data_IF_466595918499
#
_entry.id   IF_466595918499
#
_cell.length_a   1.000
_cell.length_b   1.000
_cell.length_c   1.000
_cell.angle_alpha   90.00
_cell.angle_beta   90.00
_cell.angle_gamma   90.00
#
_symmetry.space_group_name_H-M   'P 1'
#
loop_
_entity.id
_entity.type
_entity.pdbx_description
1 polymer ?
#
# COMPACT_ATOMS: atom_id res chain seq x y z
N UNK A 1 -9.38 -31.94 -21.81
CA UNK A 1 -8.54 -30.66 -22.41
C UNK A 1 -7.73 -30.10 -21.73
N UNK A 2 -6.89 -30.05 -22.37
CA UNK A 2 -5.20 -29.17 -21.71
C UNK A 2 -5.99 -28.38 -20.90
N UNK A 3 -5.73 -28.19 -20.07
CA UNK A 3 -6.06 -26.75 -19.13
C UNK A 3 -5.32 -25.47 -20.01
N UNK A 4 -5.85 -24.36 -19.75
CA UNK A 4 -5.38 -23.44 -20.41
C UNK A 4 -3.76 -22.47 -19.70
N UNK A 5 -4.51 -22.45 -18.64
CA UNK A 5 -4.07 -21.97 -17.42
C UNK A 5 -2.65 -22.66 -16.67
N UNK A 6 -1.73 -22.18 -15.79
CA UNK A 6 -1.52 -22.93 -14.50
C UNK A 6 -2.03 -22.78 -13.91
N UNK A 7 -2.40 -24.05 -12.54
CA UNK A 7 -2.57 -23.80 -11.35
C UNK A 7 -3.01 -23.32 -10.78
N UNK A 8 -4.33 -22.57 -9.96
CA UNK A 8 -4.67 -21.41 -9.43
C UNK A 8 -4.87 -19.76 -9.86
N UNK A 9 -4.64 -20.15 -11.36
CA UNK A 9 -5.37 -19.04 -12.12
C UNK A 9 -6.57 -19.19 -12.30
N UNK A 10 -7.56 -20.09 -12.59
CA UNK A 10 -8.80 -20.10 -13.05
C UNK A 10 -9.47 -19.36 -11.78
N UNK A 11 -9.46 -19.69 -10.59
CA UNK A 11 -10.13 -19.17 -9.53
C UNK A 11 -9.93 -17.87 -9.05
N UNK A 12 -8.85 -16.73 -9.46
CA UNK A 12 -8.55 -15.89 -9.48
C UNK A 12 -9.40 -14.68 -9.67
N UNK A 13 -9.99 -13.93 -8.55
CA UNK A 13 -11.15 -12.60 -9.41
C UNK A 13 -9.78 -11.88 -9.65
N UNK A 14 -10.01 -10.67 -10.82
CA UNK A 14 -9.42 -9.62 -11.11
C UNK A 14 -9.51 -8.67 -9.14
N UNK A 15 -8.20 -7.94 -9.56
CA UNK A 15 -8.31 -6.66 -8.13
C UNK A 15 -9.53 -5.82 -9.02
N UNK A 16 -10.38 -5.55 -7.80
CA UNK A 16 -11.36 -4.24 -8.26
C UNK A 16 -10.94 -3.11 -8.04
N UNK A 17 -10.20 -2.40 -8.52
CA UNK A 17 -10.30 -1.24 -8.79
C UNK A 17 -11.06 0.18 -8.20
N UNK A 18 -10.58 0.70 -7.74
CA UNK A 18 -11.41 1.92 -7.31
C UNK A 18 -12.40 2.71 -8.69
N UNK A 19 -13.16 2.79 -8.67
CA UNK A 19 -14.33 3.79 -9.46
C UNK A 19 -13.72 5.00 -10.21
N UNK A 20 -13.10 4.93 -11.29
CA UNK A 20 -12.76 6.40 -11.87
C UNK A 20 -13.99 7.42 -11.97
N UNK A 21 -13.52 8.86 -11.27
CA UNK A 21 -14.11 10.30 -11.33
C UNK A 21 -15.02 10.32 -13.10
N UNK A 22 -14.53 10.22 -13.84
CA UNK A 22 -14.75 9.94 -15.56
C UNK A 22 -15.87 9.00 -15.73
N UNK A 23 -15.56 7.93 -14.95
CA UNK A 23 -16.25 6.93 -15.08
C UNK A 23 -17.65 6.83 -14.44
N UNK A 24 -17.52 7.37 -13.51
CA UNK A 24 -19.11 7.70 -12.65
C UNK A 24 -19.62 8.62 -13.22
N UNK A 25 -19.27 10.01 -13.31
CA UNK A 25 -19.50 11.25 -14.30
C UNK A 25 -20.59 10.21 -15.48
N UNK A 26 -19.74 9.74 -16.44
CA UNK A 26 -20.14 9.32 -17.40
C UNK A 26 -21.75 8.20 -17.56
N UNK A 27 -21.51 7.58 -16.29
CA UNK A 27 -22.29 6.62 -16.04
C UNK A 27 -24.04 7.39 -15.06
N UNK A 28 -23.61 8.40 -14.55
CA UNK A 28 -24.45 9.21 -13.88
C UNK A 28 -25.62 10.18 -14.10
N UNK A 29 -24.33 10.85 -15.30
CA UNK A 29 -24.88 12.08 -15.91
C UNK A 29 -24.03 12.78 -15.13
N UNK A 30 -23.52 13.46 -14.62
CA UNK A 30 -23.63 14.38 -13.02
C UNK A 30 -21.77 14.81 -13.55
N UNK A 31 -21.17 15.89 -12.46
CA UNK A 31 -20.27 16.18 -12.45
C UNK A 31 -19.95 16.92 -10.92
N UNK A 32 -18.51 16.77 -11.45
CA UNK A 32 -17.72 17.21 -9.78
C UNK A 32 -17.71 16.57 -8.76
N UNK A 33 -17.67 15.24 -9.12
CA UNK A 33 -17.67 14.04 -8.13
C UNK A 33 -15.95 13.69 -7.71
N UNK A 34 -16.11 13.53 -6.32
CA UNK A 34 -15.02 13.20 -5.61
C UNK A 34 -14.70 11.99 -5.09
N UNK A 35 -13.56 11.39 -5.13
CA UNK A 35 -12.82 10.29 -5.10
C UNK A 35 -11.98 10.26 -3.70
N UNK A 36 -12.66 9.14 -2.84
CA UNK A 36 -11.79 8.87 -1.04
C UNK A 36 -11.63 7.52 -1.20
N UNK A 37 -11.25 6.91 -2.41
CA UNK A 37 -11.61 5.09 -1.92
C UNK A 37 -10.00 4.69 -2.35
N UNK A 38 -9.08 5.88 -2.79
CA UNK A 38 -7.94 4.76 -3.41
C UNK A 38 -6.71 4.92 -2.53
N UNK A 39 -6.69 5.61 -1.16
CA UNK A 39 -5.45 6.15 -0.49
C UNK A 39 -4.78 7.22 -1.42
N UNK A 40 -5.05 7.87 -2.01
CA UNK A 40 -4.59 8.97 -3.08
C UNK A 40 -4.15 10.36 -2.04
N UNK A 41 -3.34 10.65 -2.54
CA UNK A 41 -2.64 12.64 -1.71
C UNK A 41 -3.70 13.57 -2.12
N UNK A 42 -4.43 14.33 -1.64
CA UNK A 42 -5.32 15.06 -1.56
C UNK A 42 -4.40 16.41 -2.41
N UNK A 43 -3.28 16.26 -2.17
CA UNK A 43 -2.70 17.57 -2.80
C UNK A 43 -2.47 17.32 -4.09
N UNK A 44 -2.40 16.17 -4.47
CA UNK A 44 -1.67 15.72 -6.17
C UNK A 44 -0.40 15.64 -5.82
N UNK A 45 0.45 15.86 -7.05
CA UNK A 45 1.81 15.36 -7.38
C UNK A 45 2.89 16.24 -6.40
N UNK A 46 3.77 16.19 -5.79
CA UNK A 46 4.83 17.35 -5.58
C UNK A 46 5.28 18.40 -6.70
N UNK A 47 5.02 19.77 -6.44
CA UNK A 47 5.17 20.25 -7.26
C UNK A 47 7.03 20.38 -7.94
N UNK A 48 7.70 20.13 -6.65
CA UNK A 48 9.36 19.49 -7.58
C UNK A 48 9.24 18.34 -9.08
N UNK A 49 8.32 17.52 -8.34
CA UNK A 49 8.24 16.25 -9.03
C UNK A 49 7.67 16.71 -10.55
N UNK A 50 6.27 17.64 -10.70
CA UNK A 50 5.80 17.78 -11.66
C UNK A 50 6.99 18.82 -12.48
N UNK A 51 7.70 19.30 -12.07
CA UNK A 51 8.71 20.54 -12.82
C UNK A 51 9.70 19.29 -13.54
N UNK A 52 10.21 18.17 -12.10
CA UNK A 52 11.09 16.98 -13.11
C UNK A 52 10.69 16.63 -14.83
N UNK A 53 9.25 16.05 -14.04
CA UNK A 53 8.64 15.32 -15.63
C UNK A 53 8.98 16.71 -16.56
N UNK A 54 8.61 17.93 -16.44
CA UNK A 54 8.02 18.90 -17.80
C UNK A 54 10.15 18.80 -18.22
N UNK A 55 10.94 18.92 -17.16
CA UNK A 55 12.35 19.10 -18.19
C UNK A 55 12.39 17.68 -18.60
N UNK A 56 12.21 16.43 -18.46
CA UNK A 56 12.35 15.17 -19.32
C UNK A 56 11.91 14.73 -20.04
N UNK A 57 10.64 15.43 -20.25
CA UNK A 57 9.70 14.49 -21.90
C UNK A 57 10.50 14.77 -23.11
N UNK A 58 11.55 15.61 -23.08
CA UNK A 58 12.96 15.66 -24.31
C UNK A 58 13.29 14.29 -24.94
N UNK A 59 13.33 13.88 -23.96
CA UNK A 59 14.36 12.55 -23.73
C UNK A 59 13.46 10.94 -23.84
N UNK A 60 12.24 11.24 -23.99
CA UNK A 60 11.04 10.14 -23.96
C UNK A 60 11.26 8.58 -24.99
N UNK A 61 12.34 9.15 -25.58
CA UNK A 61 12.57 8.58 -27.26
C UNK A 61 13.62 7.26 -27.02
N UNK A 62 13.99 7.74 -25.74
CA UNK A 62 15.60 6.84 -24.74
C UNK A 62 14.96 6.10 -23.75
N UNK A 63 15.26 4.83 -23.92
CA UNK A 63 15.16 3.72 -22.25
C UNK A 63 15.76 4.48 -21.49
N UNK A 64 14.86 4.26 -20.14
CA UNK A 64 15.75 4.94 -18.99
C UNK A 64 16.63 4.29 -18.25
N UNK A 65 17.26 4.90 -17.30
CA UNK A 65 18.70 4.08 -16.45
C UNK A 65 18.22 2.82 -15.66
N UNK A 66 18.22 1.85 -16.51
CA UNK A 66 17.88 0.43 -15.91
C UNK A 66 18.81 0.28 -14.94
N UNK A 67 19.52 0.95 -14.35
CA UNK A 67 20.03 0.65 -12.83
C UNK A 67 19.19 1.66 -11.39
N UNK A 68 19.01 2.78 -12.19
CA UNK A 68 18.34 3.75 -11.45
C UNK A 68 19.01 4.52 -10.58
N UNK A 69 20.64 4.33 -10.92
CA UNK A 69 21.29 5.00 -10.24
C UNK A 69 21.27 6.62 -9.51
N UNK A 70 20.61 7.56 -10.30
CA UNK A 70 20.55 8.83 -9.59
C UNK A 70 19.41 8.51 -8.63
N UNK A 71 18.44 8.16 -8.86
CA UNK A 71 17.24 8.10 -7.57
C UNK A 71 17.42 7.03 -6.55
N UNK A 72 18.42 5.58 -7.05
CA UNK A 72 19.04 4.80 -5.97
C UNK A 72 19.86 5.70 -5.02
N UNK A 73 21.17 6.72 -5.79
CA UNK A 73 21.68 6.92 -4.66
C UNK A 73 21.46 8.21 -3.86
N UNK A 74 20.30 8.59 -4.25
CA UNK A 74 19.53 9.54 -3.76
C UNK A 74 18.98 9.31 -2.41
N UNK A 75 18.11 7.69 -2.17
CA UNK A 75 17.40 6.57 -1.64
C UNK A 75 18.98 6.38 -0.35
N UNK A 76 19.90 6.22 -1.25
CA UNK A 76 20.87 5.75 -0.46
C UNK A 76 21.39 6.70 0.43
N UNK A 77 22.02 8.04 0.66
CA UNK A 77 21.98 9.07 1.03
C UNK A 77 21.18 9.08 2.17
N UNK A 78 19.78 9.36 1.65
CA UNK A 78 18.45 9.57 2.51
C UNK A 78 18.45 8.79 3.60
N UNK A 79 18.62 7.26 3.82
CA UNK A 79 18.52 6.59 4.42
C UNK A 79 19.65 5.50 5.11
N UNK A 80 20.43 5.99 4.56
CA UNK A 80 21.96 5.04 5.12
C UNK A 80 22.23 3.80 4.94
N UNK A 81 22.00 3.15 3.51
CA UNK A 81 21.68 1.78 2.69
C UNK A 81 22.40 2.03 1.87
N UNK A 82 23.15 1.10 1.76
CA UNK A 82 24.42 0.71 0.62
C UNK A 82 23.43 0.81 -0.51
N UNK A 83 24.50 0.87 -1.65
CA UNK A 83 23.56 0.96 -3.41
C UNK A 83 22.47 -0.28 -3.48
N UNK A 84 23.56 -1.69 -3.84
CA UNK A 84 23.37 -2.98 -3.69
C UNK A 84 22.54 -3.68 -3.20
N UNK A 85 21.96 -2.76 -1.75
CA UNK A 85 20.73 -3.21 -0.77
C UNK A 85 19.23 -2.16 -1.16
N UNK A 86 19.16 -1.74 -2.25
CA UNK A 86 17.83 -0.91 -3.12
C UNK A 86 17.99 -1.39 -4.08
N UNK A 87 16.82 -1.74 -4.09
CA UNK A 87 15.81 -1.96 -5.44
C UNK A 87 14.71 -1.16 -5.75
N UNK A 88 14.34 -0.71 -7.11
CA UNK A 88 13.21 -0.01 -7.50
C UNK A 88 12.28 -0.90 -8.37
N UNK A 89 11.13 -0.45 -7.93
CA UNK A 89 9.77 -0.83 -9.30
C UNK A 89 8.68 -0.29 -9.27
N UNK A 90 8.20 -0.90 -10.68
CA UNK A 90 7.18 -0.20 -11.39
C UNK A 90 6.12 -0.23 -10.04
N UNK A 91 5.89 0.69 -8.86
CA UNK A 91 5.71 0.30 -7.88
C UNK A 91 6.06 -0.72 -6.74
N UNK A 92 5.55 -0.50 -5.61
CA UNK A 92 5.66 -1.50 -4.53
C UNK A 92 4.94 -2.91 -4.91
N UNK A 93 3.97 -2.79 -5.63
CA UNK A 93 3.34 -3.96 -6.48
C UNK A 93 4.48 -4.91 -7.23
N UNK A 94 4.79 -4.22 -8.10
CA UNK A 94 5.81 -5.29 -8.69
C UNK A 94 6.87 -5.72 -7.74
N UNK A 95 7.37 -5.24 -6.75
CA UNK A 95 8.62 -5.85 -6.12
C UNK A 95 7.38 -6.78 -5.30
N UNK A 96 6.67 -6.83 -4.69
CA UNK A 96 6.16 -7.82 -4.56
C UNK A 96 5.84 -9.14 -5.70
N UNK A 97 5.32 -9.26 -6.33
CA UNK A 97 5.31 -9.53 -8.00
C UNK A 97 7.15 -10.40 -8.09
N UNK A 98 8.37 -10.00 -7.97
CA UNK A 98 9.24 -9.98 -7.87
C UNK A 98 9.82 -10.87 -6.86
N UNK A 99 9.31 -10.61 -5.71
CA UNK A 99 9.49 -11.49 -4.37
C UNK A 99 8.72 -12.95 -4.53
N UNK A 100 7.76 -12.91 -4.97
CA UNK A 100 6.87 -14.02 -5.27
C UNK A 100 7.69 -14.89 -6.66
N UNK A 101 7.88 -14.76 -7.29
CA UNK A 101 8.52 -14.77 -8.86
C UNK A 101 10.15 -15.47 -8.44
N UNK A 102 10.84 -14.64 -7.51
CA UNK A 102 11.85 -15.04 -7.22
C UNK A 102 12.46 -16.19 -6.22
N UNK A 103 11.10 -16.35 -5.06
CA UNK A 103 11.60 -17.22 -3.68
C UNK A 103 10.63 -18.22 -3.60
N UNK A 104 9.74 -18.27 -4.18
CA UNK A 104 8.47 -19.14 -4.21
C UNK A 104 8.43 -20.34 -5.13
N UNK A 105 7.95 -21.37 -5.21
CA UNK A 105 8.00 -22.56 -5.86
C UNK A 105 6.34 -23.18 -5.51
N UNK A 106 5.90 -23.69 -6.85
CA UNK A 106 4.69 -24.24 -6.21
C UNK A 106 4.33 -25.36 -5.59
N UNK A 107 3.51 -25.24 -4.66
CA UNK A 107 3.18 -26.19 -3.19
C UNK A 107 4.29 -25.56 -2.27
N UNK A 108 4.78 -24.43 -2.35
CA UNK A 108 5.44 -23.40 -1.11
C UNK A 108 4.04 -22.56 -0.32
N UNK A 109 4.44 -22.70 1.02
CA UNK A 109 3.66 -21.98 2.11
C UNK A 109 4.13 -20.20 1.66
N UNK A 110 2.63 -19.60 1.82
CA UNK A 110 2.78 -18.32 2.73
C UNK A 110 2.33 -17.83 3.74
N UNK A 111 2.50 -17.29 4.60
CA UNK A 111 1.89 -16.39 5.33
C UNK A 111 1.43 -15.43 5.73
N UNK A 112 0.32 -14.90 5.75
CA UNK A 112 -0.19 -12.94 6.28
C UNK A 112 -0.87 -13.03 7.10
N UNK A 113 -1.28 -11.92 7.78
CA UNK A 113 -2.62 -11.33 8.54
C UNK A 113 -3.56 -11.08 7.18
N UNK A 114 -5.05 -11.85 7.66
CA UNK A 114 -6.55 -11.22 6.97
C UNK A 114 -7.55 -10.43 7.91
N UNK A 115 -7.95 -9.57 7.58
CA UNK A 115 -7.78 -8.76 6.14
C UNK A 115 -6.35 -8.01 6.01
N UNK A 116 -5.42 -7.75 4.93
CA UNK A 116 -4.68 -7.31 4.75
C UNK A 116 -4.71 -7.06 2.95
N UNK A 117 -3.80 -6.39 2.46
CA UNK A 117 -3.56 -5.97 1.39
C UNK A 117 -3.31 -7.80 -0.02
N UNK A 118 -4.84 -6.84 -0.50
CA UNK A 118 -5.39 -8.56 -1.36
C UNK A 118 -4.34 -9.07 -2.46
N UNK A 119 -3.56 -8.14 -2.83
CA UNK A 119 -2.36 -8.65 -4.20
C UNK A 119 -1.34 -9.36 -3.31
N UNK A 120 -1.01 -9.63 -2.24
CA UNK A 120 -0.15 -10.71 -1.31
C UNK A 120 -0.87 -11.73 -2.37
N UNK A 121 -2.04 -12.55 -1.74
CA UNK A 121 -3.04 -13.68 -2.04
C UNK A 121 -2.77 -14.01 -3.36
N UNK A 122 -3.49 -13.29 -4.48
CA UNK A 122 -3.45 -13.12 -5.78
C UNK A 122 -1.92 -13.39 -6.12
N UNK A 123 -0.99 -13.05 -6.22
CA UNK A 123 0.79 -13.13 -6.55
C UNK A 123 0.77 -14.89 -5.83
N UNK A 124 0.38 -15.02 -4.75
CA UNK A 124 1.17 -16.46 -4.23
C UNK A 124 -0.08 -17.53 -5.24
N UNK A 125 -0.98 -17.01 -5.55
CA UNK A 125 -1.92 -18.06 -6.10
C UNK A 125 -1.80 -18.29 -7.16
N UNK A 126 -1.74 -17.03 -7.80
CA UNK A 126 -0.98 -17.23 -9.41
C UNK A 126 0.68 -18.18 -9.17
N UNK A 127 1.22 -18.36 -8.87
CA UNK A 127 2.30 -18.47 -8.55
C UNK A 127 2.55 -20.03 -8.37
N UNK A 128 1.32 -20.43 -7.91
CA UNK A 128 0.79 -21.94 -7.40
C UNK A 128 1.34 -22.30 -5.97
N UNK A 129 1.94 -21.29 -5.22
CA UNK A 129 1.55 -21.43 -3.75
C UNK A 129 0.42 -21.36 -3.13
N UNK A 130 0.67 -21.70 -2.04
CA UNK A 130 -0.72 -21.67 -0.55
C UNK A 130 -0.06 -20.70 0.28
N UNK A 131 -1.45 -19.77 0.68
CA UNK A 131 -1.81 -18.75 1.39
C UNK A 131 -2.52 -19.09 2.84
N UNK A 132 -1.46 -19.08 3.86
CA UNK A 132 -1.94 -19.41 5.19
C UNK A 132 -2.37 -17.83 5.49
N UNK A 133 -3.83 -17.25 6.36
CA UNK A 133 -4.26 -15.98 6.56
C UNK A 133 -4.68 -16.16 7.91
N UNK A 134 -4.08 -15.68 8.64
CA UNK A 134 -4.43 -15.44 9.93
C UNK A 134 -5.25 -14.22 10.36
N UNK A 135 -6.50 -14.73 11.05
CA UNK A 135 -7.21 -13.56 11.47
C UNK A 135 -7.06 -12.31 12.41
N UNK A 136 -6.90 -11.26 11.94
CA UNK A 136 -6.80 -10.14 12.52
C UNK A 136 -7.05 -10.26 13.97
N UNK A 137 -6.64 -9.89 14.80
CA UNK A 137 -7.37 -9.53 16.59
C UNK A 137 -7.60 -7.96 16.90
N UNK A 138 -8.95 -7.63 16.86
CA UNK A 138 -8.96 -6.30 17.05
C UNK A 138 -8.73 -5.75 15.93
N UNK A 139 -8.84 -6.12 15.27
CA UNK A 139 -8.27 -5.59 13.79
C UNK A 139 -6.42 -5.03 13.59
N UNK A 140 -6.14 -5.37 14.62
CA UNK A 140 -4.70 -5.60 14.24
C UNK A 140 -3.84 -6.88 14.31
N UNK A 141 -2.95 -7.16 13.67
CA UNK A 141 -1.99 -7.86 13.16
C UNK A 141 -1.36 -8.91 14.84
N UNK A 142 -1.70 -10.19 15.17
CA UNK A 142 -0.78 -10.81 15.85
C UNK A 142 0.32 -11.74 15.47
N UNK A 143 1.69 -11.48 16.05
CA UNK A 143 2.53 -11.60 15.06
C UNK A 143 2.83 -13.23 16.06
N UNK A 144 2.36 -13.45 17.21
CA UNK A 144 2.51 -14.93 17.82
C UNK A 144 1.20 -15.84 17.05
N UNK A 145 0.02 -15.31 16.14
CA UNK A 145 -0.72 -16.23 15.54
C UNK A 145 -0.25 -16.18 14.65
N UNK A 146 0.91 -15.40 13.81
CA UNK A 146 1.74 -15.36 12.37
C UNK A 146 2.74 -16.49 12.45
N UNK A 147 3.55 -16.42 13.62
CA UNK A 147 4.48 -17.39 14.05
C UNK A 147 4.15 -18.86 13.95
N UNK A 148 2.83 -18.91 14.57
CA UNK A 148 1.99 -20.19 15.32
C UNK A 148 1.85 -21.13 13.90
N UNK A 149 1.48 -19.92 12.11
CA UNK A 149 1.06 -20.29 11.18
C UNK A 149 2.08 -20.71 10.46
N UNK A 150 4.02 -20.85 10.55
CA UNK A 150 4.64 -20.61 10.31
C UNK A 150 5.24 -22.37 10.07
N UNK A 151 5.29 -22.77 9.12
CA UNK A 151 5.87 -24.74 8.64
C UNK A 151 7.01 -24.65 8.10
N UNK A 152 7.58 -25.77 8.07
CA UNK A 152 9.15 -25.89 6.95
C UNK A 152 8.38 -26.02 5.73
N UNK A 153 7.44 -25.31 5.05
CA UNK A 153 7.73 -25.09 3.90
C UNK A 153 7.01 -23.56 3.55
N UNK A 154 7.13 -23.08 4.93
CA UNK A 154 6.64 -21.54 4.68
C UNK A 154 8.04 -20.67 4.35
N UNK A 155 8.02 -20.09 3.18
CA UNK A 155 9.15 -19.35 2.38
C UNK A 155 9.01 -17.60 2.37
N UNK A 156 7.78 -16.94 2.39
CA UNK A 156 7.37 -15.80 2.31
C UNK A 156 6.04 -15.65 3.91
N UNK A 157 6.33 -14.47 4.70
CA UNK A 157 5.58 -13.73 5.37
C UNK A 157 5.26 -12.52 4.97
N UNK A 158 4.37 -12.40 4.78
CA UNK A 158 4.12 -10.84 3.86
C UNK A 158 2.77 -10.00 5.80
N UNK A 159 3.62 -8.81 6.10
CA UNK A 159 3.37 -7.97 6.99
C UNK A 159 3.28 -6.84 6.83
N UNK A 160 2.09 -6.09 6.61
CA UNK A 160 1.56 -5.15 6.14
C UNK A 160 1.76 -3.77 7.12
N UNK A 161 2.86 -2.98 7.67
CA UNK A 161 2.95 -1.86 9.01
C UNK A 161 2.98 -0.79 8.17
N UNK A 162 2.06 0.34 8.59
CA UNK A 162 0.62 0.21 8.67
C UNK A 162 -0.28 -0.73 7.74
N UNK A 163 -0.98 -1.69 8.71
CA UNK A 163 -1.72 -2.06 7.60
C UNK A 163 -3.22 -1.28 6.60
N UNK A 164 -3.16 -2.11 5.72
CA UNK A 164 -4.32 -1.67 4.64
C UNK A 164 -5.20 -3.05 4.32
N UNK A 165 -6.49 -3.01 5.12
CA UNK A 165 -7.23 -2.12 5.23
C UNK A 165 -7.61 -1.21 6.69
N UNK A 166 -6.92 -1.88 7.65
CA UNK A 166 -7.38 -1.36 8.96
C UNK A 166 -6.47 0.07 9.67
N UNK A 167 -5.59 0.25 8.60
CA UNK A 167 -4.25 1.26 9.77
C UNK A 167 -3.54 1.33 10.68
N UNK A 168 -3.76 -0.04 11.57
CA UNK A 168 -3.24 -0.41 12.84
C UNK A 168 -1.69 -0.38 12.76
N UNK A 169 -1.13 -0.71 13.30
CA UNK A 169 0.11 -0.40 13.50
C UNK A 169 0.49 -1.73 14.44
N UNK A 170 1.79 -2.02 14.30
CA UNK A 170 2.89 -2.77 15.21
C UNK A 170 3.95 -2.65 15.54
N UNK A 171 4.15 -2.25 16.99
CA UNK A 171 5.17 -1.55 17.84
C UNK A 171 6.44 -2.14 17.37
N UNK A 172 7.73 -1.37 17.93
CA UNK A 172 9.20 -1.79 17.80
C UNK A 172 9.46 -3.00 18.47
N UNK A 173 8.98 -3.16 19.56
CA UNK A 173 8.90 -4.42 20.52
C UNK A 173 8.55 -5.64 19.64
N UNK A 174 6.98 -5.41 19.52
CA UNK A 174 6.42 -6.48 18.89
C UNK A 174 7.30 -6.94 17.90
N UNK A 175 7.53 -6.36 16.72
CA UNK A 175 8.68 -6.62 15.56
C UNK A 175 9.92 -7.36 15.87
N UNK A 176 10.60 -6.59 17.04
CA UNK A 176 12.13 -7.40 17.75
C UNK A 176 11.70 -8.41 17.84
N UNK A 177 10.68 -8.86 18.39
CA UNK A 177 10.81 -10.56 19.25
C UNK A 177 10.23 -11.41 18.12
N UNK A 178 9.11 -10.81 17.23
CA UNK A 178 8.75 -11.35 15.77
C UNK A 178 10.11 -11.77 14.99
N UNK A 179 11.00 -10.81 14.78
CA UNK A 179 11.90 -11.42 13.38
C UNK A 179 13.19 -12.01 14.15
N UNK A 180 13.61 -12.14 15.68
CA UNK A 180 13.88 -12.96 16.06
C UNK A 180 13.31 -14.04 16.79
N UNK A 181 12.06 -14.86 15.94
CA UNK A 181 11.73 -16.30 16.36
C UNK A 181 11.60 -16.68 14.93
N UNK A 182 11.34 -15.66 13.68
CA UNK A 182 11.01 -16.56 12.38
C UNK A 182 12.89 -16.85 11.87
N UNK A 183 12.59 -17.86 11.28
CA UNK A 183 13.38 -18.57 10.89
C UNK A 183 14.23 -18.07 9.56
N UNK A 184 15.62 -18.49 9.57
CA UNK A 184 16.37 -17.33 9.13
C UNK A 184 16.87 -17.70 7.24
N UNK A 185 15.62 -18.56 7.05
CA UNK A 185 15.38 -18.92 5.68
C UNK A 185 13.94 -18.67 5.15
N UNK A 186 13.73 -17.89 5.88
CA UNK A 186 12.07 -17.25 5.72
C UNK A 186 12.11 -15.70 5.58
N UNK A 187 11.47 -15.65 3.91
CA UNK A 187 11.51 -13.99 3.83
C UNK A 187 10.38 -13.93 4.54
N UNK A 188 10.87 -12.36 5.38
CA UNK A 188 10.32 -11.22 5.97
C UNK A 188 9.94 -10.06 4.81
N UNK A 189 8.63 -10.07 4.54
CA UNK A 189 8.26 -8.51 3.87
C UNK A 189 7.34 -7.93 4.26
N UNK A 190 8.03 -6.64 4.70
CA UNK A 190 7.60 -5.64 5.72
C UNK A 190 7.21 -4.92 4.74
N UNK A 191 5.83 -4.37 4.68
CA UNK A 191 5.21 -3.51 3.05
C UNK A 191 4.97 -2.26 4.22
N UNK A 192 5.72 -1.09 3.67
CA UNK A 192 5.61 0.13 4.60
C UNK A 192 4.38 1.10 3.89
N UNK A 193 3.61 0.77 2.55
CA UNK A 193 3.75 1.57 1.71
C UNK A 193 2.87 2.73 2.59
N UNK A 194 2.48 2.95 3.61
CA UNK A 194 2.35 4.24 4.27
C UNK A 194 2.77 4.40 5.96
N UNK A 195 4.15 4.17 5.81
CA UNK A 195 5.01 3.98 7.37
C UNK A 195 5.28 5.77 7.33
N UNK A 196 5.49 6.44 6.34
CA UNK A 196 5.54 8.42 6.55
C UNK A 196 4.04 8.91 7.17
N UNK A 197 3.16 8.05 7.09
CA UNK A 197 2.00 9.02 7.92
C UNK A 197 2.03 8.27 9.50
N UNK A 198 2.81 7.32 10.05
CA UNK A 198 2.76 7.09 11.27
C UNK A 198 3.58 8.33 12.33
N UNK A 199 2.72 8.79 13.11
CA UNK A 199 2.86 9.63 14.16
C UNK A 199 3.92 8.93 15.46
N UNK A 200 3.36 7.67 15.53
CA UNK A 200 3.55 7.04 17.00
C UNK A 200 5.48 6.94 17.10
N UNK A 201 5.92 6.77 17.57
CA UNK A 201 7.62 6.54 18.03
C UNK A 201 7.49 5.32 18.66
N UNK A 202 6.56 4.66 18.96
CA UNK A 202 6.77 3.32 19.42
C UNK A 202 7.01 1.93 18.34
N UNK A 203 6.52 2.88 16.99
CA UNK A 203 6.90 2.36 15.91
C UNK A 203 7.99 2.29 15.00
N UNK A 204 9.02 1.24 14.99
CA UNK A 204 9.83 0.73 14.14
C UNK A 204 9.42 1.25 12.67
N UNK A 205 10.46 1.69 11.77
CA UNK A 205 10.71 2.00 10.53
C UNK A 205 11.32 0.19 9.95
N UNK A 206 10.91 -0.10 9.14
CA UNK A 206 11.64 -1.72 8.67
C UNK A 206 13.12 -0.83 8.43
N UNK A 207 13.71 -0.27 8.07
CA UNK A 207 14.91 0.37 8.13
C UNK A 207 16.36 0.01 9.36
N UNK A 208 15.37 0.50 10.57
CA UNK A 208 15.75 -0.02 11.99
C UNK A 208 15.87 -1.10 11.73
N UNK A 209 14.95 -2.11 11.50
CA UNK A 209 15.07 -3.54 11.45
C UNK A 209 15.74 -4.17 10.61
N UNK A 210 16.43 -3.86 10.21
CA UNK A 210 16.88 -4.46 8.41
C UNK A 210 18.46 -5.65 8.96
N UNK A 211 18.78 -5.46 10.24
CA UNK A 211 19.90 -6.01 10.34
C UNK A 211 19.52 -7.37 11.72
N UNK A 212 17.91 -6.84 11.85
CA UNK A 212 17.47 -7.66 13.05
C UNK A 212 16.82 -9.49 12.49
N UNK A 213 16.70 -9.67 10.93
CA UNK A 213 16.62 -10.73 10.66
C UNK A 213 17.56 -10.62 8.65
N UNK A 214 18.37 -11.80 8.34
CA UNK A 214 18.67 -11.82 7.51
C UNK A 214 18.37 -11.50 5.62
N UNK A 215 16.88 -11.74 6.08
CA UNK A 215 16.02 -11.95 4.61
C UNK A 215 14.99 -10.90 4.89
N UNK A 216 15.02 -10.15 5.79
CA UNK A 216 14.03 -8.70 5.92
C UNK A 216 14.03 -8.21 4.42
N UNK A 217 12.99 -8.00 3.97
CA UNK A 217 12.56 -7.21 2.81
C UNK A 217 11.53 -6.04 3.24
N UNK A 218 11.76 -4.62 2.93
CA UNK A 218 11.29 -3.32 3.51
C UNK A 218 10.58 -2.81 2.09
N UNK A 219 9.31 -2.92 1.60
CA UNK A 219 8.80 -2.33 0.71
C UNK A 219 8.47 -1.07 1.06
N UNK A 220 8.83 0.04 0.22
CA UNK A 220 8.08 1.78 0.37
C UNK A 220 7.57 2.05 -1.32
N UNK A 221 6.48 3.39 -1.17
CA UNK A 221 6.15 3.93 -2.27
C UNK A 221 5.82 5.05 -2.19
N UNK A 222 6.31 5.95 -3.75
CA UNK A 222 6.18 7.11 -4.10
C UNK A 222 4.45 7.45 -3.90
N UNK A 223 3.62 6.38 -4.25
CA UNK A 223 2.18 6.22 -4.44
C UNK A 223 1.26 7.41 -3.60
N UNK A 224 1.85 7.44 -2.26
CA UNK A 224 1.23 7.74 -1.37
C UNK A 224 1.89 8.86 -0.41
N UNK A 225 2.45 9.42 0.03
CA UNK A 225 3.02 11.02 0.85
C UNK A 225 3.33 11.58 -0.24
N UNK A 226 4.29 11.21 -1.55
CA UNK A 226 4.95 11.79 -2.88
C UNK A 226 4.07 12.33 -3.51
N UNK A 227 2.05 11.49 -3.86
CA UNK A 227 1.66 11.97 -4.82
C UNK A 227 1.66 11.43 -6.16
N UNK A 228 2.40 10.20 -6.72
CA UNK A 228 3.18 10.11 -7.62
C UNK A 228 2.45 8.45 -7.85
N UNK A 229 1.24 8.47 -7.51
CA UNK A 229 0.35 7.16 -7.74
C UNK A 229 0.19 6.38 -9.22
N UNK A 230 0.08 7.78 -10.32
CA UNK A 230 -0.01 7.29 -11.53
C UNK A 230 1.27 7.13 -12.51
N UNK A 231 2.54 7.54 -11.89
CA UNK A 231 3.67 7.03 -12.51
C UNK A 231 4.51 5.90 -11.91
N UNK A 232 3.60 4.93 -11.29
CA UNK A 232 4.32 3.67 -10.95
C UNK A 232 5.15 3.82 -10.32
N UNK A 233 5.82 3.72 -9.38
CA UNK A 233 7.41 4.07 -8.68
C UNK A 233 7.49 3.36 -7.28
N UNK A 234 8.09 2.72 -6.88
CA UNK A 234 8.43 2.03 -5.49
C UNK A 234 9.56 1.61 -5.13
N UNK A 235 9.92 1.42 -4.25
CA UNK A 235 11.31 0.94 -3.58
C UNK A 235 11.56 0.09 -2.68
N UNK A 236 12.39 -0.74 -1.90
CA UNK A 236 12.93 -1.56 -1.28
C UNK A 236 14.12 -2.05 -0.55
N UNK A 237 14.21 -2.26 0.33
CA UNK A 237 15.65 -2.26 1.11
C UNK A 237 15.35 -4.06 1.86
N UNK A 238 16.38 -4.38 1.39
CA UNK A 238 16.70 -5.74 2.00
C UNK A 238 18.76 -5.89 1.91
N UNK A 239 18.80 -7.27 2.33
CA UNK A 239 20.63 -7.56 2.37
C UNK A 239 20.62 -7.70 0.65
N UNK A 240 22.03 -8.19 0.81
CA UNK A 240 22.32 -8.05 -1.06
C UNK A 240 22.12 -8.65 -1.46
N UNK A 241 22.07 -9.90 -0.95
CA UNK A 241 21.54 -11.77 -1.47
C UNK A 241 20.06 -11.82 -1.85
N UNK A 242 18.75 -11.17 -1.42
CA UNK A 242 17.27 -10.81 -1.80
C UNK A 242 17.60 -10.10 -2.90
N UNK A 243 18.15 -8.98 -2.98
CA UNK A 243 18.24 -7.85 -4.06
C UNK A 243 18.50 -8.68 -5.26
N UNK A 244 19.86 -8.45 -4.90
CA UNK A 244 20.73 -9.83 -6.22
C UNK A 244 19.86 -10.98 -7.13
N UNK A 245 19.19 -11.75 -6.35
CA UNK A 245 18.01 -12.26 -6.94
C UNK A 245 17.00 -11.84 -7.57
N UNK A 246 15.82 -10.93 -7.03
CA UNK A 246 14.89 -10.17 -7.63
C UNK A 246 15.60 -9.40 -8.63
N UNK A 247 16.76 -8.44 -8.96
CA UNK A 247 17.69 -8.40 -9.97
C UNK A 247 17.54 -9.27 -11.38
N UNK A 248 17.98 -10.57 -11.09
CA UNK A 248 17.95 -11.46 -12.06
C UNK A 248 16.83 -11.68 -13.04
N UNK A 249 15.30 -11.62 -12.29
CA UNK A 249 14.31 -11.72 -13.12
C UNK A 249 13.33 -10.38 -13.28
N UNK A 250 13.71 -9.18 -12.32
CA UNK A 250 13.39 -7.81 -12.96
C UNK A 250 13.66 -7.65 -14.37
N UNK A 251 12.30 -6.82 -14.85
CA UNK A 251 12.24 -6.66 -16.12
C UNK A 251 13.23 -5.62 -16.72
N UNK A 252 14.13 -5.82 -17.69
CA UNK A 252 14.92 -4.46 -18.31
C UNK A 252 14.10 -3.02 -18.14
N UNK A 253 14.64 -1.87 -17.37
CA UNK A 253 13.85 -0.52 -17.69
C UNK A 253 12.82 -0.41 -17.18
N UNK A 254 12.22 -0.95 -15.56
CA UNK A 254 10.97 -1.60 -15.32
C UNK A 254 10.46 -0.08 -14.44
N UNK A 255 11.28 0.76 -14.11
CA UNK A 255 11.00 2.40 -13.57
C UNK A 255 11.47 3.36 -14.49
N UNK A 256 9.85 3.99 -15.20
CA UNK A 256 10.38 4.52 -16.15
C UNK A 256 10.90 5.86 -15.78
N UNK A 257 11.41 6.79 -17.14
CA UNK A 257 12.01 8.00 -17.27
C UNK A 257 11.36 8.55 -16.10
N UNK A 258 10.38 9.29 -16.59
CA UNK A 258 9.44 10.29 -15.57
C UNK A 258 9.66 9.61 -13.83
N UNK A 259 8.87 8.44 -13.71
CA UNK A 259 8.34 8.35 -12.63
C UNK A 259 9.92 8.37 -11.67
N UNK A 260 11.51 7.96 -12.22
CA UNK A 260 12.78 8.29 -11.33
C UNK A 260 13.03 10.09 -11.64
N UNK A 261 12.70 10.56 -12.49
CA UNK A 261 12.86 12.06 -12.09
C UNK A 261 12.13 12.45 -11.41
N UNK A 262 11.02 12.24 -11.48
CA UNK A 262 9.65 12.80 -10.23
C UNK A 262 10.02 12.61 -9.20
N UNK A 263 10.43 11.35 -8.60
CA UNK A 263 11.04 10.49 -7.47
C UNK A 263 11.96 11.13 -7.07
N UNK A 264 12.90 11.14 -7.78
CA UNK A 264 13.94 12.22 -7.56
C UNK A 264 14.09 13.06 -6.43
N UNK A 265 13.30 14.02 -7.20
CA UNK A 265 12.84 15.45 -7.01
C UNK A 265 12.03 15.60 -5.80
N UNK A 266 10.71 14.83 -5.88
CA UNK A 266 9.89 14.55 -4.63
C UNK A 266 10.05 14.38 -3.33
N UNK A 267 11.91 13.48 -3.26
CA UNK A 267 12.40 13.00 -2.21
C UNK A 267 13.02 14.48 -1.38
N UNK A 268 13.14 15.69 -2.12
CA UNK A 268 13.74 17.13 -1.78
C UNK A 268 12.28 17.62 -1.11
N UNK A 269 11.12 17.45 -1.49
CA UNK A 269 9.91 18.49 -1.28
C UNK A 269 9.81 18.49 0.02
N UNK A 270 10.48 18.72 0.70
CA UNK A 270 9.82 19.01 2.25
C UNK A 270 8.82 19.24 2.66
N UNK A 271 8.60 20.60 1.76
CA UNK A 271 7.58 21.29 1.80
C UNK A 271 6.22 20.85 1.70
N UNK A 272 5.79 19.86 0.21
CA UNK A 272 4.69 19.08 0.10
C UNK A 272 4.62 18.33 0.93
N UNK A 273 5.65 17.31 1.29
CA UNK A 273 5.48 16.15 2.62
C UNK A 273 4.72 16.70 3.97
N UNK A 274 5.65 18.14 4.32
CA UNK A 274 4.94 18.44 5.65
C UNK A 274 3.73 19.10 5.12
N UNK A 275 3.19 19.29 4.36
CA UNK A 275 1.98 20.23 4.41
C UNK A 275 0.64 18.68 4.11
N UNK A 276 0.97 17.80 3.00
CA UNK A 276 0.27 16.30 3.66
C UNK A 276 0.11 15.96 4.30
N UNK A 277 1.50 15.95 5.18
CA UNK A 277 1.10 15.21 6.41
C UNK A 277 0.16 16.22 7.64
N UNK A 278 -0.03 17.37 7.47
CA UNK A 278 -0.60 18.80 8.07
C UNK A 278 -2.12 18.33 7.44
N UNK A 279 -2.39 18.39 6.30
CA UNK A 279 -3.58 18.10 6.20
C UNK A 279 -4.32 16.65 6.17
N UNK A 280 -3.56 15.92 6.46
CA UNK A 280 -4.05 14.62 6.85
C UNK A 280 -4.07 14.18 7.64
N UNK A 281 -3.44 14.99 9.10
CA UNK A 281 -3.83 15.20 10.20
C UNK A 281 -5.07 15.92 10.73
N UNK A 282 -5.15 16.97 10.29
CA UNK A 282 -5.99 18.25 10.46
C UNK A 282 -7.55 17.14 9.93
N UNK A 283 -7.71 16.76 9.09
CA UNK A 283 -8.75 16.09 7.94
C UNK A 283 -9.18 15.00 9.06
N UNK A 284 -8.14 14.28 9.09
CA UNK A 284 -8.73 12.67 10.72
C UNK A 284 -9.32 13.87 11.71
N UNK A 285 -8.91 14.62 12.03
CA UNK A 285 -9.37 15.19 13.51
C UNK A 285 -10.96 15.43 12.98
N UNK A 286 -11.12 16.18 12.06
CA UNK A 286 -12.48 16.86 11.40
C UNK A 286 -13.10 15.18 11.22
N UNK A 287 -12.95 14.33 10.55
CA UNK A 287 -13.76 13.17 10.13
C UNK A 287 -13.71 12.63 11.90
N UNK A 288 -12.89 12.18 12.03
CA UNK A 288 -13.27 11.83 13.41
C UNK A 288 -14.26 12.57 14.70
N UNK A 289 -14.15 14.08 14.80
CA UNK A 289 -15.22 14.65 15.42
C UNK A 289 -16.66 14.53 14.70
N UNK A 290 -16.00 14.75 13.28
CA UNK A 290 -17.82 14.64 12.64
C UNK A 290 -18.44 13.04 13.04
N UNK A 291 -17.96 12.10 12.58
CA UNK A 291 -18.47 10.40 13.47
C UNK A 291 -18.62 10.45 14.66
N UNK A 292 -18.11 10.95 15.42
CA UNK A 292 -18.61 11.15 16.89
C UNK A 292 -19.86 11.66 16.82
N UNK A 293 -19.93 12.56 16.42
CA UNK A 293 -21.46 13.76 16.78
C UNK A 293 -22.33 13.12 15.86
N UNK A 294 -22.12 11.37 14.88
CA UNK A 294 -23.09 11.13 13.95
C UNK A 294 -23.33 9.43 14.95
N UNK A 295 -22.90 9.37 15.80
CA UNK A 295 -22.83 8.01 16.98
C UNK A 295 -22.02 6.82 15.67
N UNK A 296 -21.57 7.04 15.05
CA UNK A 296 -20.96 6.31 13.75
C UNK A 296 -19.23 5.41 14.52
N UNK A 297 -19.19 4.49 14.77
CA UNK A 297 -18.10 3.90 15.00
C UNK A 297 -16.83 3.54 14.03
N UNK A 298 -15.61 4.05 14.46
CA UNK A 298 -14.35 3.95 13.29
C UNK A 298 -13.55 3.49 13.88
N UNK A 299 -12.47 2.65 13.22
CA UNK A 299 -11.13 2.36 13.70
C UNK A 299 -9.93 3.27 13.48
N UNK A 300 -9.57 3.67 14.65
CA UNK A 300 -8.70 4.91 14.63
C UNK A 300 -7.35 4.46 13.66
N UNK A 301 -6.72 5.03 13.11
CA UNK A 301 -5.59 4.76 12.01
C UNK A 301 -4.00 5.83 12.15
N UNK A 302 -3.27 5.01 11.92
CA UNK A 302 -1.65 5.71 11.72
C UNK A 302 -1.66 6.17 9.94
N UNK A 303 -2.37 5.91 9.38
CA UNK A 303 -2.31 6.21 7.59
C UNK A 303 -3.15 7.50 7.21
N UNK A 304 -2.87 7.70 5.96
CA UNK A 304 -4.34 8.49 5.36
C UNK A 304 -5.73 8.27 4.91
N UNK A 305 -6.07 6.42 5.44
CA UNK A 305 -7.47 6.15 5.68
C UNK A 305 -7.64 5.98 6.92
N UNK A 306 -8.92 5.37 6.98
CA UNK A 306 -9.48 4.59 8.52
C UNK A 306 -10.65 3.72 7.34
N UNK A 307 -11.56 2.92 8.62
CA UNK A 307 -12.56 2.21 8.42
C UNK A 307 -13.91 2.74 9.28
N UNK A 308 -15.06 2.70 8.64
CA UNK A 308 -16.08 3.77 9.20
C UNK A 308 -16.88 2.04 9.43
N UNK A 309 -17.57 2.04 10.31
CA UNK A 309 -18.84 0.98 10.55
C UNK A 309 -20.14 1.76 10.30
N UNK A 310 -20.60 0.93 9.37
CA UNK A 310 -21.62 1.24 8.64
C UNK A 310 -23.03 0.39 9.00
N UNK A 311 -24.19 0.46 9.94
CA UNK A 311 -25.09 -0.20 10.19
C UNK A 311 -25.86 -0.93 9.05
N UNK A 312 -25.91 -0.10 8.04
CA UNK A 312 -26.88 -0.48 6.75
C UNK A 312 -25.74 -1.19 5.53
N UNK A 313 -24.45 -1.59 5.93
CA UNK A 313 -23.70 -2.56 5.18
C UNK A 313 -23.05 -1.94 4.27
N UNK A 314 -21.12 -1.81 3.87
CA UNK A 314 -20.90 -0.95 3.27
C UNK A 314 -20.68 -0.93 1.84
N UNK A 315 -21.53 -2.17 1.19
CA UNK A 315 -22.18 -2.36 -0.26
C UNK A 315 -23.25 -1.25 -0.49
N UNK A 316 -24.37 -1.27 0.46
CA UNK A 316 -25.64 -0.10 -0.07
C UNK A 316 -24.91 1.38 0.59
N UNK A 317 -24.07 1.17 1.45
CA UNK A 317 -23.36 2.70 1.81
C UNK A 317 -23.08 3.26 0.37
N UNK A 318 -21.91 2.58 -0.11
CA UNK A 318 -21.28 2.93 -0.98
C UNK A 318 -22.29 2.76 -2.45
N UNK A 319 -22.78 2.25 -2.80
CA UNK A 319 -24.08 2.68 -3.80
C UNK A 319 -24.34 3.63 -3.70
N UNK A 320 -25.30 4.08 -2.57
CA UNK A 320 -25.68 5.39 -2.32
C UNK A 320 -24.82 6.44 -2.98
N UNK A 321 -23.93 6.31 -1.66
CA UNK A 321 -22.56 7.15 -2.16
C UNK A 321 -22.03 7.45 -3.73
N UNK A 322 -22.39 6.52 -4.76
CA UNK A 322 -21.63 7.06 -6.04
C UNK A 322 -22.81 7.84 -6.30
N UNK A 323 -24.63 7.65 -6.29
CA UNK A 323 -25.34 8.21 -6.49
C UNK A 323 -25.65 10.09 -6.15
N UNK A 324 -24.61 10.17 -5.36
CA UNK A 324 -24.32 11.50 -4.77
C UNK A 324 -23.26 11.80 -5.37
N UNK A 325 -22.20 11.34 -5.89
CA UNK A 325 -20.92 11.65 -6.85
C UNK A 325 -20.09 11.49 -5.50
N UNK A 326 -20.41 10.73 -4.45
CA UNK A 326 -19.09 10.55 -3.76
C UNK A 326 -18.80 8.82 -3.67
N UNK A 327 -16.63 9.03 -4.11
CA UNK A 327 -16.63 7.61 -4.87
C UNK A 327 -15.71 7.09 -3.07
N UNK A 328 -16.35 6.02 -2.57
CA UNK A 328 -15.60 5.49 -0.65
C UNK A 328 -15.29 4.17 -1.85
N UNK A 329 -14.88 3.40 -0.65
CA UNK A 329 -14.55 1.89 -0.61
C UNK A 329 -15.64 0.69 -0.08
N UNK A 330 -15.75 0.32 -0.55
CA UNK A 330 -16.94 -0.65 0.12
C UNK A 330 -16.09 -1.80 0.85
N UNK A 331 -15.85 -2.21 1.77
CA UNK A 331 -15.08 -3.21 2.46
C UNK A 331 -15.04 -5.20 2.19
N UNK A 332 -16.67 -4.89 1.47
CA UNK A 332 -16.94 -6.74 1.14
C UNK A 332 -15.90 -7.47 0.85
N UNK A 333 -14.99 -7.20 -0.41
CA UNK A 333 -13.72 -8.22 -1.12
C UNK A 333 -12.65 -8.36 0.28
N UNK A 334 -12.72 -7.50 1.32
CA UNK A 334 -11.84 -7.76 2.84
C UNK A 334 -12.67 -8.46 3.44
N UNK A 335 -13.72 -9.05 3.28
CA UNK A 335 -14.26 -9.52 4.75
C UNK A 335 -15.18 -9.06 5.72
N UNK A 336 -15.08 -7.84 5.19
CA UNK A 336 -15.85 -6.67 6.34
C UNK A 336 -16.85 -6.20 5.82
N UNK A 337 -17.73 -6.84 5.77
CA UNK A 337 -19.02 -6.32 5.00
C UNK A 337 -20.29 -4.98 5.80
N UNK A 338 -19.62 -5.02 6.86
CA UNK A 338 -20.52 -4.02 7.78
C UNK A 338 -19.76 -2.65 7.74
N UNK A 339 -17.92 -2.85 6.94
CA UNK A 339 -17.11 -1.49 6.91
C UNK A 339 -17.46 -1.18 5.66
N UNK A 340 -17.01 0.55 5.57
CA UNK A 340 -16.64 0.99 4.14
C UNK A 340 -15.23 1.62 4.63
N UNK A 341 -14.37 2.05 4.07
CA UNK A 341 -13.11 2.40 4.00
C UNK A 341 -12.81 3.82 3.34
N UNK A 342 -12.36 5.14 3.74
CA UNK A 342 -12.33 6.23 3.04
C UNK A 342 -10.65 6.53 3.33
N UNK A 343 -10.27 7.50 2.38
CA UNK A 343 -8.65 8.20 2.69
C UNK A 343 -9.50 9.90 2.85
N UNK A 344 -8.27 10.47 3.80
CA UNK A 344 -8.74 12.23 3.66
C UNK A 344 -8.32 12.72 2.55
N UNK A 345 -9.41 13.72 2.54
CA UNK A 345 -9.40 14.04 1.11
C UNK A 345 -8.94 16.35 1.71
N UNK A 346 -9.44 17.16 0.45
CA UNK A 346 -9.17 18.21 1.20
C UNK A 346 -10.51 18.78 1.98
N UNK A 347 -10.63 19.97 2.62
CA UNK A 347 -11.26 19.99 3.71
C UNK A 347 -12.64 20.17 3.23
N UNK A 348 -12.79 20.36 2.20
CA UNK A 348 -14.30 20.44 1.02
C UNK A 348 -14.41 19.20 0.78
N UNK A 349 -13.78 18.31 0.11
CA UNK A 349 -14.05 16.71 -0.18
C UNK A 349 -14.42 16.38 1.15
N UNK A 350 -13.92 16.24 2.49
CA UNK A 350 -14.13 15.68 3.77
C UNK A 350 -15.22 16.10 4.59
N UNK A 351 -15.73 17.56 3.89
CA UNK A 351 -17.10 18.22 4.43
C UNK A 351 -18.32 17.78 3.61
N UNK A 352 -17.99 17.23 2.40
CA UNK A 352 -18.77 16.33 1.04
C UNK A 352 -19.19 15.46 1.59
N UNK A 353 -18.20 14.92 1.69
CA UNK A 353 -18.25 13.08 2.19
C UNK A 353 -19.21 13.36 3.47
N UNK A 354 -18.82 13.70 4.98
CA UNK A 354 -19.68 13.94 5.78
C UNK A 354 -21.46 14.48 5.50
N UNK A 355 -21.77 15.55 4.72
CA UNK A 355 -22.72 15.93 4.58
C UNK A 355 -23.32 14.82 3.77
N UNK A 356 -22.85 14.19 2.57
CA UNK A 356 -23.55 12.90 1.90
C UNK A 356 -23.72 11.52 2.66
N UNK A 357 -22.61 11.41 4.06
CA UNK A 357 -22.89 10.37 4.52
C UNK A 357 -24.16 10.51 5.74
N UNK A 358 -24.45 11.61 6.21
CA UNK A 358 -25.86 11.94 6.84
C UNK A 358 -26.82 11.70 6.15
N UNK A 359 -26.84 12.19 5.02
CA UNK A 359 -28.02 12.06 3.93
C UNK A 359 -28.59 10.63 3.55
N UNK A 360 -27.26 10.00 3.43
CA UNK A 360 -27.58 8.52 2.95
C UNK A 360 -28.32 7.35 4.10
N UNK A 361 -27.71 8.04 5.46
CA UNK A 361 -27.90 7.14 6.40
C UNK A 361 -29.28 7.27 7.29
N UNK A 362 -29.66 8.64 6.73
CA UNK A 362 -31.33 9.18 7.05
C UNK A 362 -32.36 8.40 5.77
#
# INVERSE_FOLDING_TARGET
MKKLTSKGIEDLIPYPPGKPIEELEREMGIKGSIKLASNENPLGPSPMAIQAIKDNLNILHRYPDGSGYYLKSKLSKKYNVPLDQIILGNGSNELIELTVRAFLSPGDHVVQASPTFLLYEKMVKAAGGQMASVPLSNFRIDLNEVLKAVTPKTKIIFINNPNNPTGSVLLREEMLHFLNDVPDDVIVVLDEAYIEFVSDEAVATGLELLTHHPLLLVLRTFSKLYGLAGLRIGYGFASKKPIDYMNRIRQPFNANTLAQAAANAALEDSEFTSQTLKIVRDGLRYLYQSLNDMELEYIPTQTNFFLIKVPQGGKKIYELMLKEGVIIRSMDSYGLPQYIRINVGLREENERFIKTLRKVQS
#
